data_IF_875484693375
#
_entry.id   IF_875484693375
#
_cell.length_a   1.000
_cell.length_b   1.000
_cell.length_c   1.000
_cell.angle_alpha   90.00
_cell.angle_beta   90.00
_cell.angle_gamma   90.00
#
_symmetry.space_group_name_H-M   'P 1'
#
loop_
_entity.id
_entity.type
_entity.pdbx_description
1 polymer ?
#
# COMPACT_ATOMS: atom_id res chain seq x y z
N UNK A 1 -9.28 13.23 -6.19
CA UNK A 1 -9.60 13.75 -4.52
C UNK A 1 -8.99 12.99 -3.57
N UNK A 2 -8.15 13.73 -2.37
CA UNK A 2 -7.43 13.02 -1.45
C UNK A 2 -8.50 12.55 -0.35
N UNK A 3 -8.16 11.04 0.16
CA UNK A 3 -8.65 10.27 1.61
C UNK A 3 -7.88 10.48 2.38
N UNK A 4 -8.10 11.32 3.29
CA UNK A 4 -7.87 11.21 4.94
C UNK A 4 -7.76 10.11 5.55
N UNK A 5 -6.26 9.75 5.99
CA UNK A 5 -6.20 8.28 6.67
C UNK A 5 -5.34 8.48 7.79
N UNK A 6 -5.47 8.65 8.89
CA UNK A 6 -5.19 8.18 9.89
C UNK A 6 -3.72 6.79 10.24
N UNK A 7 -2.22 7.24 10.19
CA UNK A 7 -1.43 5.98 10.54
C UNK A 7 -0.65 6.21 12.04
N UNK A 8 -0.82 5.30 12.73
CA UNK A 8 -0.13 5.45 13.81
C UNK A 8 1.08 4.29 14.24
N UNK A 9 2.40 5.76 13.81
CA UNK A 9 3.59 5.04 13.51
C UNK A 9 4.13 4.30 14.95
N UNK A 10 5.03 3.76 15.40
CA UNK A 10 6.03 3.29 16.71
C UNK A 10 6.41 4.65 16.84
N UNK A 11 7.09 4.84 17.74
CA UNK A 11 7.55 6.40 18.02
C UNK A 11 9.20 6.13 17.63
N UNK A 12 9.79 4.72 17.75
CA UNK A 12 10.92 5.29 17.16
C UNK A 12 11.07 4.65 15.30
N UNK A 13 10.11 4.61 14.90
CA UNK A 13 10.30 4.55 13.55
C UNK A 13 9.74 6.00 13.14
N UNK A 14 8.75 6.73 13.84
CA UNK A 14 8.19 7.60 13.51
C UNK A 14 9.30 9.06 13.57
N UNK A 15 10.55 8.86 14.94
CA UNK A 15 11.55 9.78 14.62
C UNK A 15 12.47 9.32 13.36
N UNK A 16 12.62 8.03 13.23
CA UNK A 16 13.61 7.79 11.85
C UNK A 16 12.79 8.66 10.17
N UNK A 17 11.88 8.15 10.71
CA UNK A 17 11.11 8.92 9.21
C UNK A 17 10.83 10.18 9.37
N UNK A 18 11.04 11.09 10.25
CA UNK A 18 11.46 12.55 10.68
C UNK A 18 12.82 13.08 9.88
N UNK A 19 13.54 12.41 10.50
CA UNK A 19 14.67 12.57 10.09
C UNK A 19 15.18 12.37 8.97
N UNK A 20 14.68 11.67 8.31
CA UNK A 20 15.00 11.51 6.60
C UNK A 20 14.08 12.15 6.09
N UNK A 21 12.71 12.58 6.45
CA UNK A 21 11.96 13.62 5.87
C UNK A 21 12.99 14.78 5.56
N UNK A 22 13.59 15.40 7.01
CA UNK A 22 13.80 16.80 7.09
C UNK A 22 14.91 16.78 6.41
N UNK A 23 16.22 15.59 5.99
CA UNK A 23 16.98 15.57 5.91
C UNK A 23 16.63 16.08 4.24
N UNK A 24 15.53 15.55 3.42
CA UNK A 24 15.60 15.41 2.50
C UNK A 24 14.21 16.92 1.63
N UNK A 25 14.43 17.64 2.96
CA UNK A 25 14.02 18.75 2.50
C UNK A 25 11.91 18.37 2.64
N UNK A 26 11.53 17.50 2.37
CA UNK A 26 10.33 17.15 2.73
C UNK A 26 9.83 16.56 3.97
N UNK A 27 7.77 16.43 4.14
CA UNK A 27 7.34 16.20 5.11
C UNK A 27 7.57 14.45 5.22
N UNK A 28 6.98 14.32 6.69
CA UNK A 28 6.69 12.48 6.87
C UNK A 28 5.59 12.65 5.80
N UNK A 29 4.84 13.23 5.46
CA UNK A 29 3.35 12.70 5.02
C UNK A 29 3.95 11.98 3.51
N UNK A 30 4.86 13.18 2.72
CA UNK A 30 5.34 12.98 1.62
C UNK A 30 6.04 11.93 1.93
N UNK A 31 7.11 11.80 2.44
CA UNK A 31 7.94 10.01 2.61
C UNK A 31 6.88 8.91 3.12
N UNK A 32 6.25 8.85 3.63
CA UNK A 32 4.70 7.95 3.51
C UNK A 32 4.23 8.22 2.42
N UNK A 33 3.61 8.19 1.31
CA UNK A 33 3.15 8.49 0.03
C UNK A 33 4.29 8.20 -0.80
N UNK A 34 5.78 8.27 -0.78
CA UNK A 34 6.50 8.04 -1.73
C UNK A 34 6.86 6.67 -1.65
N UNK A 35 6.95 6.42 -0.04
CA UNK A 35 7.20 5.10 0.24
C UNK A 35 5.96 4.13 -0.04
N UNK A 36 4.36 4.59 -0.23
CA UNK A 36 3.40 3.64 -0.54
C UNK A 36 3.29 3.58 -2.13
N UNK A 37 4.17 4.55 -2.64
CA UNK A 37 3.83 4.41 -4.30
C UNK A 37 4.68 3.38 -4.81
N UNK A 38 6.39 2.94 -4.52
CA UNK A 38 7.63 2.35 -4.40
C UNK A 38 6.89 0.91 -3.73
N UNK A 39 6.23 0.69 -3.11
CA UNK A 39 6.01 -0.81 -2.55
C UNK A 39 4.98 -0.81 -3.65
N UNK A 40 3.73 -0.12 -3.95
CA UNK A 40 2.45 -0.44 -5.12
C UNK A 40 3.73 -0.94 -6.06
N UNK A 41 4.40 -0.21 -6.47
CA UNK A 41 5.12 -0.41 -7.92
C UNK A 41 5.72 -1.67 -7.83
N UNK A 42 6.40 -2.18 -6.82
CA UNK A 42 7.30 -3.17 -6.92
C UNK A 42 5.92 -4.59 -6.34
N UNK A 43 5.69 -4.38 -5.89
CA UNK A 43 4.03 -5.02 -5.80
C UNK A 43 3.64 -5.66 -7.25
N UNK A 44 3.49 -4.53 -8.21
CA UNK A 44 3.37 -4.74 -9.58
C UNK A 44 3.44 -5.16 -10.60
N UNK A 45 5.47 -5.16 -10.45
CA UNK A 45 6.37 -5.62 -10.91
C UNK A 45 6.35 -7.25 -10.27
N UNK A 46 6.18 -7.72 -9.29
CA UNK A 46 6.23 -9.21 -8.57
C UNK A 46 5.08 -10.52 -9.34
N UNK A 47 5.35 -10.87 -10.50
CA UNK A 47 3.93 -11.64 -11.49
C UNK A 47 3.90 -12.77 -10.38
N UNK A 48 4.52 -13.42 -9.47
CA UNK A 48 3.79 -14.41 -8.43
C UNK A 48 2.63 -13.58 -7.55
N UNK A 49 3.17 -12.49 -6.67
CA UNK A 49 1.43 -11.96 -6.36
C UNK A 49 0.79 -11.69 -7.04
N UNK A 50 0.46 -11.22 -8.31
CA UNK A 50 -0.18 -10.45 -9.31
C UNK A 50 -0.84 -12.14 -9.81
N UNK A 51 -0.30 -13.25 -9.89
CA UNK A 51 -0.98 -14.32 -10.40
C UNK A 51 -1.80 -14.64 -9.00
N UNK A 52 -1.47 -14.66 -7.73
CA UNK A 52 -2.28 -15.17 -6.80
C UNK A 52 -3.28 -14.30 -6.49
N UNK A 53 -2.86 -12.80 -6.91
CA UNK A 53 -4.24 -11.70 -6.62
C UNK A 53 -5.35 -12.29 -7.62
N UNK A 54 -5.00 -12.63 -8.78
CA UNK A 54 -5.96 -13.01 -10.00
C UNK A 54 -6.74 -14.04 -9.39
N UNK A 55 -5.86 -15.09 -9.21
CA UNK A 55 -6.82 -16.23 -8.88
C UNK A 55 -7.93 -16.54 -7.87
N UNK A 56 -7.74 -15.03 -6.83
CA UNK A 56 -8.39 -14.86 -5.50
C UNK A 56 -9.61 -14.08 -6.12
N UNK A 57 -9.38 -13.33 -6.80
CA UNK A 57 -10.50 -12.45 -7.52
C UNK A 57 -11.43 -13.23 -8.54
N UNK A 58 -10.84 -14.18 -9.20
CA UNK A 58 -11.71 -15.50 -10.21
C UNK A 58 -12.63 -16.05 -9.09
N UNK A 59 -12.07 -16.78 -8.51
CA UNK A 59 -12.67 -17.18 -7.36
C UNK A 59 -13.89 -16.83 -6.62
N UNK A 60 -13.92 -15.41 -6.22
CA UNK A 60 -14.74 -14.30 -5.79
C UNK A 60 -15.74 -14.29 -6.24
N UNK A 61 -15.53 -14.01 -7.88
CA UNK A 61 -16.41 -14.15 -8.64
C UNK A 61 -17.31 -15.39 -9.05
N UNK A 62 -16.54 -16.38 -8.66
CA UNK A 62 -17.48 -17.51 -8.86
C UNK A 62 -18.19 -18.45 -7.95
N UNK A 63 -17.99 -17.41 -6.62
CA UNK A 63 -18.72 -17.68 -5.24
C UNK A 63 -20.09 -16.61 -5.67
N UNK A 64 -20.02 -15.64 -5.97
CA UNK A 64 -20.83 -14.95 -5.95
C UNK A 64 -21.84 -14.91 -7.33
N UNK A 65 -21.36 -15.58 -8.86
CA UNK A 65 -22.09 -15.99 -9.27
C UNK A 65 -22.89 -17.14 -8.99
N UNK A 66 -22.62 -18.18 -8.03
CA UNK A 66 -23.21 -19.17 -7.76
C UNK A 66 -24.36 -18.50 -6.56
N UNK A 67 -24.07 -17.46 -5.74
CA UNK A 67 -24.76 -17.36 -5.37
C UNK A 67 -26.35 -15.89 -5.66
N UNK A 68 -25.73 -15.35 -6.76
CA UNK A 68 -26.80 -14.86 -7.88
C UNK A 68 -27.76 -15.64 -8.35
N UNK A 69 -27.75 -17.06 -8.32
CA UNK A 69 -28.59 -17.70 -9.09
C UNK A 69 -29.71 -18.42 -7.88
#
# INVERSE_FOLDING_TARGET
>A
MSKQTTVRLPDELADKAEVVARTKGTSVNQLIIDSLVIEIDRVRADTEFMSRAKELVERDKEILDELAK
#
